data_IF_767998856075
#
_entry.id   IF_767998856075
#
_cell.length_a   1.000
_cell.length_b   1.000
_cell.length_c   1.000
_cell.angle_alpha   90.00
_cell.angle_beta   90.00
_cell.angle_gamma   90.00
#
_symmetry.space_group_name_H-M   'P 1'
#
loop_
_entity.id
_entity.type
_entity.pdbx_description
1 polymer ?
#
# COMPACT_ATOMS: atom_id res chain seq x y z
N UNK A 1 26.55 12.91 -47.40
CA UNK A 1 25.30 13.18 -46.82
C UNK A 1 24.99 11.63 -46.39
N UNK A 2 24.59 11.62 -45.65
CA UNK A 2 24.33 12.37 -44.38
C UNK A 2 23.65 11.11 -43.61
N UNK A 3 24.51 10.87 -42.04
CA UNK A 3 24.63 9.45 -41.19
C UNK A 3 23.89 10.36 -40.15
N UNK A 4 24.58 11.51 -39.76
CA UNK A 4 24.25 12.55 -38.33
C UNK A 4 22.97 12.80 -39.01
N UNK A 5 22.10 13.23 -40.58
CA UNK A 5 20.74 14.25 -40.31
C UNK A 5 20.03 12.37 -40.38
N UNK A 6 20.01 11.56 -40.72
CA UNK A 6 18.86 10.12 -40.06
C UNK A 6 19.07 9.81 -38.74
N UNK A 7 19.95 9.97 -38.27
CA UNK A 7 20.39 9.65 -36.85
C UNK A 7 19.28 10.63 -35.81
N UNK A 8 19.57 12.33 -36.13
CA UNK A 8 18.67 13.01 -35.59
C UNK A 8 17.01 12.93 -36.00
N UNK A 9 16.72 12.58 -37.36
CA UNK A 9 15.53 12.77 -37.66
C UNK A 9 14.55 11.13 -36.60
N UNK A 10 15.76 10.17 -36.53
CA UNK A 10 15.20 8.98 -35.90
C UNK A 10 14.80 9.14 -34.34
N UNK A 11 15.58 9.94 -33.70
CA UNK A 11 15.45 10.41 -32.70
C UNK A 11 14.02 11.48 -32.17
N UNK A 12 14.00 12.01 -33.11
CA UNK A 12 12.69 12.70 -33.25
C UNK A 12 11.39 12.22 -33.15
N UNK A 13 11.36 11.17 -35.03
CA UNK A 13 10.43 10.46 -34.52
C UNK A 13 10.18 9.54 -32.86
N UNK A 14 10.93 8.58 -32.70
CA UNK A 14 10.65 7.70 -31.15
C UNK A 14 10.24 8.62 -30.43
N UNK A 15 10.99 10.25 -30.30
CA UNK A 15 10.30 11.61 -29.29
C UNK A 15 8.86 11.67 -29.46
N UNK A 16 8.44 11.47 -30.65
CA UNK A 16 6.70 12.18 -30.82
C UNK A 16 6.02 10.35 -30.41
N UNK A 17 6.46 9.20 -30.85
CA UNK A 17 5.95 8.29 -30.12
C UNK A 17 5.73 7.79 -28.99
N UNK A 18 6.82 8.42 -28.14
CA UNK A 18 6.80 8.30 -26.49
C UNK A 18 5.71 9.47 -26.17
N UNK A 19 5.21 10.87 -26.97
CA UNK A 19 4.56 11.38 -26.24
C UNK A 19 3.48 10.88 -26.48
N UNK A 20 2.79 10.69 -27.90
CA UNK A 20 1.91 9.85 -28.16
C UNK A 20 1.51 8.59 -27.51
N UNK A 21 2.34 8.17 -26.83
CA UNK A 21 2.24 6.51 -26.21
C UNK A 21 1.50 6.95 -24.51
N UNK A 22 2.01 8.15 -23.90
CA UNK A 22 2.21 8.48 -22.48
C UNK A 22 0.91 9.46 -22.87
N UNK A 23 0.17 10.21 -24.00
CA UNK A 23 -0.76 11.35 -23.93
C UNK A 23 -2.05 10.23 -22.62
N UNK A 24 -2.28 11.64 -22.17
CA UNK A 24 -3.61 11.30 -21.03
C UNK A 24 -3.16 10.44 -19.86
N UNK A 25 -2.31 9.75 -19.36
CA UNK A 25 -1.59 8.57 -18.69
C UNK A 25 -1.16 10.11 -17.58
N UNK A 26 -0.48 9.43 -16.38
CA UNK A 26 0.07 10.41 -15.28
C UNK A 26 1.73 10.70 -15.59
N UNK A 27 1.79 10.35 -16.84
CA UNK A 27 3.31 10.18 -17.48
C UNK A 27 3.54 11.51 -18.42
N UNK A 28 1.94 12.52 -18.50
CA UNK A 28 2.04 12.97 -19.27
C UNK A 28 2.86 14.08 -19.46
N UNK A 29 3.33 14.98 -20.45
CA UNK A 29 4.30 16.33 -20.14
C UNK A 29 5.64 15.80 -19.48
N UNK A 30 6.08 14.43 -19.02
CA UNK A 30 7.00 13.95 -18.60
C UNK A 30 8.12 14.51 -19.25
N UNK A 31 9.57 14.35 -19.15
CA UNK A 31 10.58 15.07 -19.76
C UNK A 31 11.11 13.62 -20.10
N UNK A 32 11.20 13.82 -21.76
CA UNK A 32 11.95 12.74 -22.05
C UNK A 32 13.22 12.76 -22.55
N UNK A 33 13.99 11.87 -22.00
CA UNK A 33 15.44 12.00 -21.82
C UNK A 33 16.57 10.96 -22.62
N UNK A 34 17.24 11.31 -24.06
CA UNK A 34 17.42 10.01 -24.64
C UNK A 34 18.82 10.09 -24.52
N UNK A 35 19.14 8.95 -24.09
CA UNK A 35 20.48 8.62 -23.67
C UNK A 35 21.38 7.60 -24.46
N UNK A 36 22.39 7.20 -23.99
CA UNK A 36 23.20 5.78 -24.63
C UNK A 36 24.59 5.76 -23.74
N UNK A 37 23.91 4.51 -23.30
CA UNK A 37 24.41 3.99 -22.01
C UNK A 37 26.32 3.21 -22.77
N UNK A 38 26.17 3.35 -23.68
CA UNK A 38 27.54 2.75 -24.59
C UNK A 38 28.26 3.99 -24.50
N UNK A 39 28.44 5.01 -24.84
CA UNK A 39 28.60 6.13 -25.15
C UNK A 39 28.58 7.30 -23.34
N UNK A 40 27.41 7.07 -23.17
CA UNK A 40 27.39 8.08 -22.06
C UNK A 40 27.04 9.43 -22.19
N UNK A 41 26.29 9.54 -23.66
CA UNK A 41 25.06 10.64 -24.51
C UNK A 41 24.07 10.70 -23.15
N UNK A 42 23.63 11.71 -22.98
CA UNK A 42 22.78 12.04 -22.44
C UNK A 42 23.11 11.65 -20.88
N UNK A 43 23.50 11.32 -20.53
CA UNK A 43 23.56 10.30 -18.82
C UNK A 43 23.37 11.19 -17.90
N UNK A 44 24.62 12.28 -18.33
CA UNK A 44 24.45 13.58 -17.03
C UNK A 44 23.23 14.58 -16.98
N UNK A 45 22.28 14.58 -18.52
CA UNK A 45 21.37 15.11 -18.11
C UNK A 45 19.90 14.08 -17.78
N UNK A 46 19.92 13.25 -17.74
CA UNK A 46 19.94 12.06 -16.94
C UNK A 46 19.20 11.92 -15.78
N UNK A 47 20.89 12.14 -15.12
CA UNK A 47 20.79 12.68 -13.95
C UNK A 47 19.89 13.94 -12.94
N UNK A 48 20.36 14.80 -13.96
CA UNK A 48 18.91 15.83 -13.56
C UNK A 48 18.48 16.03 -13.92
N UNK A 49 17.37 15.61 -14.28
CA UNK A 49 16.59 15.26 -14.49
C UNK A 49 15.51 14.44 -13.32
N UNK A 50 16.44 12.92 -13.03
CA UNK A 50 16.44 12.27 -11.97
C UNK A 50 16.49 13.49 -10.57
N UNK A 51 16.80 14.00 -10.25
CA UNK A 51 17.41 14.91 -9.11
C UNK A 51 16.30 16.05 -9.25
N UNK A 52 15.92 16.64 -10.34
CA UNK A 52 14.56 17.52 -10.22
C UNK A 52 13.29 16.86 -10.12
N UNK A 53 12.89 15.74 -10.14
CA UNK A 53 12.04 14.94 -10.18
C UNK A 53 12.23 14.46 -8.89
N UNK A 54 12.85 13.65 -7.80
CA UNK A 54 13.42 13.62 -6.54
C UNK A 54 13.34 14.45 -5.71
N UNK A 55 13.93 16.06 -6.42
CA UNK A 55 13.26 16.91 -5.28
C UNK A 55 11.91 17.39 -5.12
N UNK A 56 10.93 16.85 -6.27
CA UNK A 56 9.47 17.15 -5.98
C UNK A 56 8.93 16.35 -4.99
N UNK A 57 9.52 14.77 -4.55
CA UNK A 57 8.51 13.96 -4.07
C UNK A 57 8.31 14.51 -2.16
N UNK A 58 7.54 14.47 -1.84
CA UNK A 58 7.34 14.89 -0.30
C UNK A 58 7.64 13.64 0.09
N UNK A 59 8.29 13.97 1.39
CA UNK A 59 8.76 13.26 2.55
C UNK A 59 7.40 12.81 3.32
N UNK A 60 7.04 11.49 3.34
CA UNK A 60 6.32 11.03 4.07
C UNK A 60 6.35 11.03 5.65
N UNK A 61 5.12 11.31 6.47
CA UNK A 61 5.51 11.55 7.93
C UNK A 61 5.85 9.70 8.40
N UNK A 62 6.82 9.96 9.19
CA UNK A 62 7.59 8.18 10.10
C UNK A 62 6.01 8.17 11.51
N UNK A 63 4.73 8.12 10.66
CA UNK A 63 3.61 7.42 11.77
C UNK A 63 3.28 6.41 11.51
N UNK A 64 3.58 5.72 10.34
CA UNK A 64 3.52 3.64 10.74
C UNK A 64 4.08 3.20 10.92
N UNK A 65 3.91 2.13 11.20
CA UNK A 65 4.74 0.61 12.06
C UNK A 65 5.98 0.21 10.55
N UNK A 66 6.88 -0.24 11.13
CA UNK A 66 7.56 -1.31 10.21
C UNK A 66 7.14 -2.44 9.40
N UNK A 67 7.55 -2.02 7.89
CA UNK A 67 6.68 -2.90 7.10
C UNK A 67 7.70 -3.18 6.11
N UNK A 68 8.09 -4.32 5.63
CA UNK A 68 8.90 -5.07 4.60
C UNK A 68 8.01 -6.13 4.12
N UNK A 69 7.05 -6.12 2.39
CA UNK A 69 7.04 -6.81 2.00
C UNK A 69 8.14 -7.26 1.32
N UNK A 70 8.31 -9.16 1.56
CA UNK A 70 9.72 -9.91 0.65
C UNK A 70 9.36 -9.81 -0.73
N UNK A 71 10.30 -9.75 -1.36
CA UNK A 71 10.88 -10.03 -3.10
C UNK A 71 11.44 -11.10 -2.76
N UNK A 72 12.57 -11.48 -2.17
CA UNK A 72 13.83 -12.32 -1.94
C UNK A 72 14.06 -13.01 -0.39
N UNK A 73 14.25 -14.37 -0.64
CA UNK A 73 14.79 -14.80 0.73
C UNK A 73 15.74 -15.84 0.47
N UNK A 74 16.83 -15.81 0.87
CA UNK A 74 18.44 -16.62 0.58
C UNK A 74 18.87 -16.68 1.75
N UNK A 75 19.86 -17.91 1.51
CA UNK A 75 20.92 -18.16 2.79
C UNK A 75 22.42 -17.50 2.42
N UNK A 76 23.06 -16.91 3.57
CA UNK A 76 24.41 -16.09 3.51
C UNK A 76 25.21 -17.22 4.21
N UNK A 77 26.31 -17.72 3.84
CA UNK A 77 27.11 -18.54 4.21
C UNK A 77 27.57 -17.39 5.84
N UNK A 78 27.64 -18.08 6.80
CA UNK A 78 28.24 -17.01 8.40
C UNK A 78 27.06 -16.43 8.70
N UNK A 79 26.04 -16.05 8.14
CA UNK A 79 25.18 -14.99 8.10
C UNK A 79 23.49 -15.61 8.72
N UNK A 80 23.22 -17.03 7.79
CA UNK A 80 22.21 -17.42 7.63
C UNK A 80 21.25 -16.73 6.97
N UNK A 81 19.81 -16.82 7.32
CA UNK A 81 18.61 -16.43 6.63
C UNK A 81 18.54 -14.64 5.99
N UNK A 82 18.76 -14.79 4.89
CA UNK A 82 18.33 -12.99 4.54
C UNK A 82 17.26 -13.14 3.79
N UNK A 83 16.84 -11.63 3.78
CA UNK A 83 15.12 -11.48 3.10
C UNK A 83 15.62 -10.28 2.82
N UNK A 84 15.20 -9.98 1.11
CA UNK A 84 14.84 -8.77 1.18
C UNK A 84 13.75 -8.21 0.01
N UNK A 85 13.64 -6.90 0.71
CA UNK A 85 12.03 -6.10 0.00
C UNK A 85 12.19 -4.67 0.21
N UNK A 86 11.41 -3.97 0.18
CA UNK A 86 11.20 -1.97 0.15
C UNK A 86 10.44 -2.14 1.42
N UNK A 87 10.97 -1.77 2.45
CA UNK A 87 10.99 -0.74 3.48
C UNK A 87 9.82 -0.16 2.93
N UNK A 88 8.35 -0.44 3.72
CA UNK A 88 6.96 0.81 2.79
C UNK A 88 7.19 1.61 3.77
N UNK A 89 7.61 1.55 5.21
CA UNK A 89 6.84 1.90 6.14
C UNK A 89 7.77 1.77 7.43
N UNK A 90 7.87 2.98 8.77
CA UNK A 90 8.83 2.59 9.97
C UNK A 90 10.32 2.53 9.81
N UNK A 91 10.87 2.33 10.32
CA UNK A 91 12.71 1.71 10.72
C UNK A 91 12.82 0.34 11.24
N UNK A 92 13.88 -0.28 10.61
CA UNK A 92 13.88 -1.66 11.07
C UNK A 92 15.82 -1.70 11.33
N UNK A 93 16.08 -1.53 12.95
CA UNK A 93 17.07 -1.78 13.32
C UNK A 93 17.86 -3.46 13.68
N UNK A 94 19.07 -3.67 13.37
CA UNK A 94 19.85 -4.54 14.59
C UNK A 94 19.08 -4.66 15.85
N UNK A 95 18.81 -6.01 16.02
CA UNK A 95 18.29 -6.62 17.55
C UNK A 95 16.58 -6.37 17.46
N UNK A 96 15.91 -5.88 16.92
CA UNK A 96 14.48 -5.65 16.37
C UNK A 96 14.01 -7.01 16.65
N UNK A 97 12.52 -7.28 17.28
CA UNK A 97 12.05 -8.56 16.87
C UNK A 97 10.45 -7.71 15.63
N UNK A 98 10.26 -8.72 14.49
CA UNK A 98 9.32 -8.73 13.76
C UNK A 98 8.50 -10.01 13.65
N UNK A 99 7.50 -9.90 12.90
CA UNK A 99 6.51 -10.95 12.97
C UNK A 99 6.69 -10.96 11.42
N UNK A 100 6.85 -12.49 10.82
CA UNK A 100 6.40 -12.56 9.46
C UNK A 100 5.04 -13.16 9.50
N UNK A 101 4.38 -12.33 8.81
CA UNK A 101 3.13 -12.27 8.26
C UNK A 101 3.07 -13.28 6.35
N UNK A 102 1.90 -14.14 6.35
CA UNK A 102 0.64 -14.36 7.42
C UNK A 102 0.92 -15.12 7.97
N UNK A 103 2.55 -16.47 8.47
CA UNK A 103 2.69 -17.23 9.09
C UNK A 103 2.29 -16.86 11.09
N UNK A 104 2.68 -16.14 11.60
CA UNK A 104 2.52 -14.87 13.10
C UNK A 104 3.80 -15.37 13.77
N UNK A 105 4.84 -15.83 12.73
CA UNK A 105 6.02 -16.00 13.85
C UNK A 105 6.76 -14.61 13.79
N UNK A 106 7.25 -14.94 15.47
CA UNK A 106 8.37 -13.81 15.71
C UNK A 106 9.39 -13.98 15.63
N UNK A 107 10.67 -13.62 14.64
CA UNK A 107 11.67 -13.71 14.77
C UNK A 107 12.52 -12.39 14.77
N UNK A 108 13.72 -12.26 15.11
CA UNK A 108 14.89 -11.70 15.24
C UNK A 108 15.60 -10.65 14.70
N UNK A 109 15.60 -9.78 14.26
CA UNK A 109 17.09 -9.31 13.91
C UNK A 109 18.27 -8.99 13.54
N UNK A 110 19.35 -9.95 13.15
CA UNK A 110 20.51 -10.33 13.47
C UNK A 110 21.66 -8.78 12.99
N UNK A 111 20.73 -8.58 12.31
CA UNK A 111 21.05 -6.80 10.87
C UNK A 111 21.00 -6.53 10.01
N UNK A 112 21.18 -5.58 9.86
CA UNK A 112 20.09 -4.67 8.73
C UNK A 112 21.04 -4.47 7.66
N UNK A 113 21.04 -3.97 6.45
CA UNK A 113 21.92 -3.44 4.99
C UNK A 113 21.29 -3.02 4.39
N UNK A 114 21.42 -1.72 3.60
CA UNK A 114 20.68 -0.96 2.76
C UNK A 114 21.55 -0.73 1.85
N UNK A 115 21.41 -1.12 0.41
CA UNK A 115 22.42 -0.80 -0.58
C UNK A 115 23.87 -1.49 -0.80
N UNK A 116 23.76 -2.57 -0.10
CA UNK A 116 24.70 -3.81 0.40
C UNK A 116 25.80 -3.42 0.87
N UNK A 117 25.28 -2.25 2.01
CA UNK A 117 26.12 -1.72 3.54
C UNK A 117 25.14 -1.99 4.60
N UNK A 118 26.21 -2.63 5.72
CA UNK A 118 25.36 -2.46 6.66
C UNK A 118 25.61 -1.37 7.03
N UNK A 119 23.98 -1.28 7.56
CA UNK A 119 23.37 -0.15 8.73
C UNK A 119 22.79 -0.49 9.96
N UNK A 120 23.44 0.73 11.27
CA UNK A 120 22.53 0.14 12.38
C UNK A 120 20.85 0.07 12.32
N UNK A 121 20.48 1.30 11.43
CA UNK A 121 18.65 1.15 11.03
C UNK A 121 18.90 1.45 9.48
N UNK A 122 17.83 0.79 9.13
CA UNK A 122 17.00 0.73 7.69
C UNK A 122 15.62 1.90 8.02
N UNK A 123 15.36 3.04 7.41
CA UNK A 123 14.33 3.69 7.15
C UNK A 123 13.51 3.84 5.66
N UNK A 124 12.02 3.65 5.90
CA UNK A 124 11.55 3.22 4.67
C UNK A 124 11.60 4.12 3.25
N UNK A 125 10.93 3.85 2.62
CA UNK A 125 11.47 3.95 0.48
C UNK A 125 13.11 3.99 0.45
N UNK A 126 13.65 2.44 1.36
CA UNK A 126 14.55 2.05 0.51
C UNK A 126 15.02 0.48 0.56
N UNK A 127 15.37 -0.71 -0.29
CA UNK A 127 15.85 -1.24 -0.59
C UNK A 127 16.66 -1.82 0.64
N UNK A 128 16.25 -2.97 1.51
CA UNK A 128 16.09 -2.99 2.73
C UNK A 128 17.00 -4.78 2.73
N UNK A 129 17.91 -5.11 3.03
CA UNK A 129 18.26 -6.83 3.44
C UNK A 129 18.18 -6.90 4.98
N UNK A 130 17.10 -7.96 5.36
CA UNK A 130 17.27 -8.37 6.78
C UNK A 130 17.95 -9.76 6.98
N UNK A 131 18.82 -10.02 7.86
CA UNK A 131 19.14 -11.39 8.49
C UNK A 131 18.52 -11.64 9.70
N UNK A 132 17.57 -12.38 9.35
CA UNK A 132 16.52 -13.18 10.59
C UNK A 132 17.08 -14.58 11.25
N UNK A 133 17.32 -14.22 12.53
CA UNK A 133 17.74 -15.56 13.63
C UNK A 133 16.27 -16.65 13.70
N UNK A 134 16.73 -18.06 13.37
CA UNK A 134 15.75 -19.07 13.73
C UNK A 134 14.90 -19.45 12.91
N UNK A 135 15.00 -19.15 11.63
CA UNK A 135 14.33 -19.34 10.28
C UNK A 135 14.90 -19.96 9.35
N UNK A 136 14.58 -20.96 8.67
CA UNK A 136 15.46 -21.38 7.36
C UNK A 136 14.72 -20.13 6.16
N UNK A 137 15.85 -19.88 4.86
CA UNK A 137 15.02 -19.32 3.89
C UNK A 137 14.19 -19.65 3.14
N UNK A 138 14.40 -21.25 3.37
CA UNK A 138 13.21 -21.99 2.48
C UNK A 138 11.72 -22.00 3.27
N UNK A 139 11.61 -21.64 4.30
CA UNK A 139 10.46 -21.22 4.80
C UNK A 139 9.61 -20.04 4.88
N UNK A 140 10.43 -19.13 3.88
CA UNK A 140 10.36 -17.83 3.81
C UNK A 140 10.15 -17.56 2.06
N UNK A 141 8.94 -17.11 1.57
CA UNK A 141 8.48 -17.24 0.18
C UNK A 141 8.13 -15.75 0.06
N UNK A 142 8.35 -15.30 -1.53
CA UNK A 142 8.00 -13.74 -2.14
C UNK A 142 5.98 -13.65 -1.57
N UNK A 143 5.94 -12.17 -1.19
CA UNK A 143 4.36 -12.87 -0.75
C UNK A 143 4.01 -12.67 0.45
N UNK A 144 5.24 -12.76 1.37
CA UNK A 144 5.35 -12.92 3.21
C UNK A 144 5.76 -11.58 3.25
N UNK A 145 5.68 -11.15 4.36
CA UNK A 145 5.93 -9.70 5.03
C UNK A 145 6.60 -9.48 6.32
N UNK A 146 7.50 -8.94 6.45
CA UNK A 146 8.18 -8.50 7.73
C UNK A 146 7.19 -7.75 8.37
N UNK A 147 7.03 -7.33 9.52
CA UNK A 147 6.09 -6.13 10.54
C UNK A 147 6.37 -6.15 11.93
N UNK A 148 6.22 -4.65 12.26
CA UNK A 148 6.07 -4.65 13.96
C UNK A 148 5.16 -6.08 14.59
N UNK A 149 5.50 -6.61 15.36
CA UNK A 149 4.93 -7.72 16.18
C UNK A 149 3.32 -7.20 16.70
N UNK A 150 2.11 -8.00 16.14
CA UNK A 150 1.10 -8.29 16.98
C UNK A 150 0.16 -6.97 16.94
N UNK A 151 0.22 -6.23 15.79
CA UNK A 151 -0.23 -4.80 15.06
C UNK A 151 -0.90 -5.02 14.18
N UNK A 152 -0.91 -6.00 12.83
CA UNK A 152 -1.37 -5.83 11.66
C UNK A 152 -2.24 -7.45 11.82
N UNK A 153 -3.58 -7.15 11.99
CA UNK A 153 -4.55 -8.36 11.50
C UNK A 153 -4.77 -8.93 10.41
N UNK A 154 -4.77 -10.38 10.00
CA UNK A 154 -4.74 -10.73 8.68
C UNK A 154 -6.54 -10.67 8.51
N UNK A 155 -6.83 -10.35 7.28
CA UNK A 155 -8.10 -10.20 6.73
C UNK A 155 -8.62 -11.00 5.02
N UNK A 156 -9.70 -11.25 5.12
CA UNK A 156 -9.90 -11.70 4.01
C UNK A 156 -11.14 -11.15 3.45
N UNK A 157 -11.67 -10.07 4.39
CA UNK A 157 -12.54 -8.96 3.09
C UNK A 157 -12.09 -7.23 3.51
N UNK A 158 -11.75 -7.01 2.40
CA UNK A 158 -11.42 -5.45 2.88
C UNK A 158 -12.57 -4.30 1.57
N UNK A 159 -12.67 -3.49 1.88
CA UNK A 159 -13.48 -2.02 0.73
C UNK A 159 -12.67 -1.42 0.25
N UNK A 160 -12.46 -1.03 -1.07
CA UNK A 160 -11.01 -0.37 -2.05
C UNK A 160 -12.28 0.64 -2.59
N UNK A 161 -11.11 1.77 -3.18
CA UNK A 161 -11.61 2.42 -4.15
C UNK A 161 -10.75 1.63 -5.39
N UNK A 162 -11.38 1.41 -6.26
CA UNK A 162 -11.08 1.06 -7.51
C UNK A 162 -10.98 2.21 -8.86
N UNK A 163 -10.29 1.97 -9.71
CA UNK A 163 -9.94 2.48 -10.86
C UNK A 163 -9.73 2.24 -11.93
N UNK A 164 -10.78 1.96 -12.79
CA UNK A 164 -10.89 0.76 -14.21
C UNK A 164 -10.08 1.35 -15.22
N UNK A 165 -9.07 0.90 -16.06
CA UNK A 165 -8.30 1.63 -16.96
C UNK A 165 -9.90 1.86 -18.40
N UNK A 166 -9.12 2.27 -19.48
CA UNK A 166 -9.93 2.49 -20.27
C UNK A 166 -10.30 1.64 -21.37
N UNK A 167 -10.06 0.63 -21.63
CA UNK A 167 -9.95 -0.63 -22.17
C UNK A 167 -10.54 -1.92 -21.95
N UNK A 168 -10.23 -2.20 -20.65
CA UNK A 168 -10.79 -3.68 -19.94
C UNK A 168 -12.24 -3.22 -19.68
N UNK A 169 -13.04 -4.72 -19.80
CA UNK A 169 -14.70 -4.51 -19.56
C UNK A 169 -14.75 -4.24 -18.39
N UNK A 170 -16.05 -4.05 -17.87
CA UNK A 170 -16.54 -3.24 -16.58
C UNK A 170 -16.07 -4.44 -15.20
N UNK A 171 -15.76 -3.80 -14.70
CA UNK A 171 -15.18 -5.02 -12.99
C UNK A 171 -17.17 -4.55 -12.81
N UNK A 172 -17.63 -6.51 -12.63
CA UNK A 172 -18.88 -7.01 -11.91
C UNK A 172 -18.57 -7.61 -11.00
N UNK A 173 -19.95 -7.14 -9.68
CA UNK A 173 -20.29 -8.62 -9.00
C UNK A 173 -20.24 -9.47 -9.18
N UNK A 174 -19.12 -10.70 -8.58
CA UNK A 174 -19.02 -11.86 -8.33
C UNK A 174 -17.85 -11.90 -8.81
N UNK A 175 -17.40 -10.87 -10.03
CA UNK A 175 -16.48 -11.51 -10.89
C UNK A 175 -15.32 -11.41 -10.20
N UNK A 176 -14.51 -12.97 -11.10
CA UNK A 176 -12.83 -13.22 -9.70
C UNK A 176 -11.75 -12.57 -10.63
N UNK A 177 -11.09 -12.18 -9.49
CA UNK A 177 -9.93 -11.21 -10.09
C UNK A 177 -8.49 -11.82 -9.41
N UNK A 178 -7.29 -11.11 -10.16
CA UNK A 178 -6.17 -10.92 -9.10
C UNK A 178 -5.85 -9.41 -8.73
N UNK A 179 -6.09 -9.92 -7.22
CA UNK A 179 -5.23 -8.54 -6.76
C UNK A 179 -4.13 -8.70 -6.15
N UNK A 180 -3.02 -7.88 -6.60
CA UNK A 180 -1.22 -7.46 -6.53
C UNK A 180 -1.48 -6.73 -5.41
N UNK A 181 -1.09 -7.10 -4.22
CA UNK A 181 -0.88 -6.14 -3.02
C UNK A 181 0.27 -6.26 -2.53
N UNK A 182 1.46 -5.29 -2.53
CA UNK A 182 2.75 -5.25 -1.93
C UNK A 182 3.55 -6.24 -2.66
N UNK A 183 4.11 -7.61 -2.17
CA UNK A 183 4.38 -8.35 -2.79
C UNK A 183 3.61 -9.65 -2.89
N UNK A 184 2.37 -9.77 -2.36
CA UNK A 184 1.32 -10.81 -2.41
C UNK A 184 0.49 -11.19 -3.93
N UNK A 185 0.33 -12.05 -4.45
CA UNK A 185 -0.62 -12.49 -5.25
C UNK A 185 -2.06 -13.11 -4.71
N UNK A 186 -2.99 -12.90 -4.72
CA UNK A 186 -4.32 -13.26 -3.94
C UNK A 186 -5.58 -13.49 -5.32
N UNK A 187 -6.27 -14.39 -5.22
CA UNK A 187 -7.33 -14.43 -6.06
C UNK A 187 -8.48 -13.47 -5.20
N UNK A 188 -9.72 -13.35 -5.50
CA UNK A 188 -10.53 -12.35 -4.91
C UNK A 188 -11.78 -12.13 -6.04
N UNK A 189 -12.92 -12.61 -5.08
CA UNK A 189 -14.65 -11.89 -5.55
C UNK A 189 -14.71 -10.74 -5.28
N UNK A 190 -14.97 -10.42 -6.43
CA UNK A 190 -15.81 -8.62 -6.16
C UNK A 190 -16.96 -8.22 -5.79
N UNK A 191 -17.72 -7.48 -4.68
CA UNK A 191 -18.92 -7.34 -5.02
C UNK A 191 -18.92 -5.63 -4.81
N UNK A 192 -19.46 -5.45 -5.94
CA UNK A 192 -19.57 -3.39 -6.12
C UNK A 192 -20.00 -2.96 -5.15
N UNK A 193 -20.13 -2.03 -4.72
CA UNK A 193 -20.86 -0.86 -3.76
C UNK A 193 -21.45 0.08 -4.07
N UNK A 194 -22.99 0.17 -3.90
CA UNK A 194 -23.96 1.31 -4.94
C UNK A 194 -24.57 0.50 -6.52
N UNK A 195 -23.89 0.31 -6.93
CA UNK A 195 -24.22 0.29 -8.45
C UNK A 195 -23.56 -1.34 -8.82
N UNK A 196 -24.12 -2.18 -9.67
CA UNK A 196 -23.40 -3.61 -9.70
C UNK A 196 -22.49 -3.99 -10.65
N UNK A 197 -22.08 -2.28 -11.06
CA UNK A 197 -20.79 -2.34 -12.08
C UNK A 197 -20.23 -1.46 -11.70
N UNK A 198 -18.85 -1.19 -11.96
CA UNK A 198 -17.59 -0.07 -12.22
C UNK A 198 -17.52 -0.09 -13.59
N UNK A 199 -17.70 0.76 -14.58
CA UNK A 199 -17.75 1.05 -16.07
C UNK A 199 -16.11 1.09 -16.36
N UNK A 200 -15.23 1.09 -17.72
CA UNK A 200 -13.95 1.20 -17.66
C UNK A 200 -13.85 2.73 -18.06
N UNK A 201 -12.61 3.00 -17.49
CA UNK A 201 -12.27 4.42 -17.51
C UNK A 201 -12.78 5.00 -16.20
N UNK A 202 -13.87 4.36 -15.20
CA UNK A 202 -14.87 4.92 -14.06
C UNK A 202 -14.03 4.37 -12.75
N UNK A 203 -14.29 4.91 -11.88
CA UNK A 203 -13.94 5.15 -10.08
C UNK A 203 -15.09 4.33 -9.98
N UNK A 204 -14.83 3.43 -8.87
CA UNK A 204 -16.43 3.03 -7.77
C UNK A 204 -15.15 2.45 -6.72
N UNK A 205 -16.81 2.14 -5.35
CA UNK A 205 -16.76 1.55 -4.79
C UNK A 205 -16.77 -0.03 -4.84
N UNK A 206 -15.41 -1.10 -3.92
CA UNK A 206 -15.90 -2.26 -3.81
C UNK A 206 -15.61 -2.59 -2.65
N UNK A 207 -16.22 -3.94 -2.32
CA UNK A 207 -15.97 -5.44 -1.60
C UNK A 207 -14.89 -6.05 -1.86
N UNK A 208 -13.14 -6.37 -1.68
CA UNK A 208 -13.05 -7.42 -2.28
C UNK A 208 -13.07 -8.60 -1.11
N UNK A 209 -13.43 -9.97 -1.71
CA UNK A 209 -13.28 -11.10 -0.73
C UNK A 209 -12.13 -12.38 -1.44
N UNK A 210 -11.11 -11.79 -0.61
CA UNK A 210 -9.85 -12.60 -0.89
C UNK A 210 -9.89 -14.43 -0.20
N UNK A 211 -9.21 -15.09 -1.37
CA UNK A 211 -9.47 -16.83 -1.25
C UNK A 211 -8.14 -16.81 -0.08
N UNK A 212 -7.48 -16.07 0.38
CA UNK A 212 -5.89 -16.29 1.16
C UNK A 212 -5.89 -15.04 1.76
N UNK A 213 -5.76 -15.09 3.43
CA UNK A 213 -5.24 -13.72 4.14
C UNK A 213 -4.64 -12.81 3.94
N UNK A 214 -4.61 -11.63 4.11
CA UNK A 214 -3.87 -10.70 3.19
C UNK A 214 -3.52 -9.96 4.77
N UNK A 215 -2.14 -8.92 5.19
CA UNK A 215 -2.33 -7.86 5.86
C UNK A 215 -1.94 -6.77 4.95
N UNK A 216 -2.68 -5.97 5.21
CA UNK A 216 -2.43 -4.52 4.60
C UNK A 216 -3.22 -3.02 5.32
N UNK A 217 -3.06 -2.07 4.79
CA UNK A 217 -3.08 -1.05 6.05
C UNK A 217 -4.06 -0.22 4.96
N UNK A 218 -5.02 0.90 5.74
CA UNK A 218 -5.85 2.13 4.63
C UNK A 218 -4.80 2.81 3.99
N UNK A 219 -5.09 3.17 2.83
CA UNK A 219 -4.34 3.74 1.77
C UNK A 219 -3.45 2.90 1.06
N UNK A 220 -3.40 1.76 1.49
CA UNK A 220 -2.49 1.03 0.90
C UNK A 220 -3.02 0.34 -0.98
N UNK A 221 -1.59 0.75 -1.31
CA UNK A 221 -2.25 0.78 -3.23
C UNK A 221 -1.85 -1.04 -3.60
N UNK A 222 -3.06 -1.34 -4.79
CA UNK A 222 -3.15 -2.48 -5.55
C UNK A 222 -3.44 -2.24 -6.70
N UNK A 223 -2.90 -3.37 -7.56
CA UNK A 223 -3.31 -3.31 -8.50
C UNK A 223 -4.02 -4.77 -9.04
N UNK A 224 -5.11 -4.60 -10.05
CA UNK A 224 -6.20 -5.53 -10.29
C UNK A 224 -5.76 -6.11 -11.44
N UNK A 225 -6.11 -7.01 -11.54
CA UNK A 225 -5.92 -8.45 -12.89
C UNK A 225 -6.53 -8.83 -12.97
N UNK A 226 -7.28 -9.05 -14.03
CA UNK A 226 -8.26 -10.55 -14.66
C UNK A 226 -7.72 -11.45 -14.65
N UNK A 227 -8.67 -12.82 -14.09
CA UNK A 227 -8.28 -13.86 -13.78
C UNK A 227 -7.79 -14.62 -14.79
N UNK A 228 -8.63 -14.37 -16.04
CA UNK A 228 -7.75 -15.49 -17.25
C UNK A 228 -8.33 -14.44 -18.77
N UNK A 229 -7.64 -14.14 -19.50
CA UNK A 229 -5.85 -14.32 -19.59
C UNK A 229 -5.65 -13.23 -18.48
N UNK A 230 -4.35 -13.12 -18.27
CA UNK A 230 -4.03 -12.00 -16.95
C UNK A 230 -3.36 -10.94 -17.63
N UNK A 231 -4.50 -9.95 -17.88
CA UNK A 231 -3.96 -8.33 -18.33
C UNK A 231 -4.29 -7.87 -16.95
N UNK A 232 -3.46 -6.58 -16.78
CA UNK A 232 -3.81 -5.66 -15.88
C UNK A 232 -5.95 -4.46 -16.16
N UNK A 233 -6.20 -4.58 -15.18
CA UNK A 233 -7.49 -4.17 -15.49
C UNK A 233 -8.17 -2.62 -14.83
N UNK A 234 -7.14 -2.49 -13.69
CA UNK A 234 -7.14 -1.25 -13.11
C UNK A 234 -6.27 -1.26 -12.00
N UNK A 235 -6.57 -0.37 -10.53
CA UNK A 235 -5.88 -0.09 -9.69
C UNK A 235 -6.41 0.29 -8.82
N UNK A 236 -6.21 0.83 -7.22
CA UNK A 236 -6.90 1.14 -6.50
C UNK A 236 -6.04 0.95 -5.13
N UNK A 237 -6.80 1.78 -4.09
CA UNK A 237 -6.21 1.80 -2.59
C UNK A 237 -7.74 0.91 -1.52
N UNK A 238 -6.78 0.47 -0.80
CA UNK A 238 -7.58 -0.32 0.40
C UNK A 238 -8.05 0.97 1.09
N UNK A 239 -9.00 0.96 1.59
CA UNK A 239 -9.99 1.85 2.33
C UNK A 239 -10.16 1.54 3.39
N UNK A 240 -11.01 -0.18 3.86
CA UNK A 240 -11.14 0.04 4.68
C UNK A 240 -10.93 -2.04 4.89
N UNK A 241 -9.68 -2.18 5.82
CA UNK A 241 -9.00 -3.33 5.91
C UNK A 241 -10.28 -4.34 7.09
N UNK A 242 -10.36 -5.46 6.92
CA UNK A 242 -11.00 -6.59 8.02
C UNK A 242 -12.27 -5.92 7.97
N UNK A 243 -13.35 -5.65 7.05
CA UNK A 243 -14.87 -5.20 7.13
C UNK A 243 -15.42 -6.64 6.91
N UNK A 244 -16.60 -6.15 7.36
CA UNK A 244 -17.47 -6.80 7.45
C UNK A 244 -18.28 -7.16 6.16
N UNK A 245 -18.76 -8.87 6.03
CA UNK A 245 -19.67 -8.91 4.92
C UNK A 245 -20.60 -8.14 4.49
N UNK A 246 -20.42 -7.37 3.04
CA UNK A 246 -21.52 -6.49 2.60
C UNK A 246 -22.78 -6.85 2.30
N UNK A 247 -23.75 -6.59 2.96
CA UNK A 247 -25.05 -6.90 3.16
C UNK A 247 -25.96 -5.73 2.39
N UNK A 248 -26.48 -6.14 0.86
CA UNK A 248 -27.34 -5.41 -0.05
C UNK A 248 -27.95 -4.42 1.10
N UNK A 249 -28.70 -4.57 2.30
CA UNK A 249 -29.13 -3.68 2.81
C UNK A 249 -28.42 -2.10 3.11
N UNK A 250 -26.83 -2.61 3.53
CA UNK A 250 -26.68 -1.59 3.41
C UNK A 250 -25.46 -0.81 3.17
N UNK A 251 -25.64 -1.59 1.54
CA UNK A 251 -24.68 -0.59 0.28
C UNK A 251 -24.70 0.45 0.36
N UNK A 252 -26.08 1.49 0.48
CA UNK A 252 -25.61 3.13 0.53
C UNK A 252 -24.96 3.63 1.58
N UNK A 253 -25.58 2.91 2.52
CA UNK A 253 -24.23 3.46 3.95
C UNK A 253 -22.98 3.29 4.20
N UNK A 254 -22.67 2.28 3.42
CA UNK A 254 -21.01 1.76 3.24
C UNK A 254 -20.83 2.56 1.98
N UNK A 255 -20.97 3.15 1.26
CA UNK A 255 -20.90 3.89 0.04
C UNK A 255 -20.82 5.47 0.43
N UNK A 256 -21.29 5.65 1.23
CA UNK A 256 -21.37 7.03 2.14
C UNK A 256 -20.21 7.30 2.83
N UNK A 257 -20.17 6.15 3.83
CA UNK A 257 -18.73 6.37 4.42
C UNK A 257 -17.49 5.97 3.78
N UNK A 258 -17.04 4.90 2.62
CA UNK A 258 -16.10 5.08 2.39
C UNK A 258 -15.98 6.46 1.19
N UNK A 259 -16.87 7.51 0.47
CA UNK A 259 -17.27 8.63 0.42
C UNK A 259 -15.74 9.37 1.15
N UNK A 260 -16.33 9.72 2.71
CA UNK A 260 -16.08 9.80 3.38
C UNK A 260 -14.36 9.62 3.86
N UNK A 261 -14.02 8.72 4.19
CA UNK A 261 -13.15 7.97 4.35
C UNK A 261 -12.29 8.01 3.14
N UNK A 262 -12.22 8.60 1.52
CA UNK A 262 -11.30 8.57 0.87
C UNK A 262 -10.55 10.24 1.57
N UNK A 263 -11.83 11.09 1.76
CA UNK A 263 -11.26 12.64 1.72
C UNK A 263 -10.64 12.60 3.31
N UNK A 264 -10.48 11.61 4.19
CA UNK A 264 -9.85 11.54 5.19
C UNK A 264 -8.38 11.24 5.56
N UNK A 265 -8.04 10.31 4.80
CA UNK A 265 -7.27 9.46 4.74
C UNK A 265 -5.79 10.08 5.20
N UNK A 266 -5.52 11.44 4.64
CA UNK A 266 -4.53 12.46 4.83
C UNK A 266 -4.50 13.33 6.28
N UNK A 267 -6.05 12.99 6.86
CA UNK A 267 -5.77 14.10 7.64
C UNK A 267 -6.30 13.15 9.02
N UNK A 268 -5.06 13.09 10.33
CA UNK A 268 -4.78 11.60 10.97
C UNK A 268 -6.65 11.52 11.97
N UNK A 269 -6.53 13.26 12.61
CA UNK A 269 -7.86 13.09 13.55
C UNK A 269 -8.84 12.67 12.85
N UNK A 270 -9.90 13.39 11.02
CA UNK A 270 -10.83 13.25 10.68
C UNK A 270 -10.92 11.09 10.43
N UNK A 271 -10.07 10.95 10.06
CA UNK A 271 -9.94 9.49 9.91
C UNK A 271 -10.20 8.28 11.53
N UNK A 272 -9.50 8.80 12.49
CA UNK A 272 -10.12 8.45 13.90
C UNK A 272 -11.10 8.39 14.17
N UNK A 273 -11.31 9.58 14.05
CA UNK A 273 -13.27 10.01 14.44
C UNK A 273 -14.38 9.51 12.95
N UNK A 274 -13.94 9.55 11.60
CA UNK A 274 -14.86 8.73 11.26
C UNK A 274 -14.48 7.00 11.23
N UNK A 275 -13.83 6.29 11.92
CA UNK A 275 -12.96 4.90 12.08
C UNK A 275 -14.51 4.70 13.70
N UNK A 276 -14.55 5.49 14.45
CA UNK A 276 -14.90 5.82 15.20
C UNK A 276 -16.09 5.88 15.26
N UNK A 277 -16.81 6.33 14.55
CA UNK A 277 -18.31 6.93 14.49
C UNK A 277 -18.70 5.84 13.47
N UNK A 278 -18.34 4.90 12.64
CA UNK A 278 -18.46 4.09 11.65
C UNK A 278 -19.06 2.85 12.87
N UNK A 279 -18.30 2.66 14.22
CA UNK A 279 -18.73 1.55 14.94
C UNK A 279 -19.72 1.86 15.43
N UNK A 280 -20.17 2.99 15.41
CA UNK A 280 -21.43 3.47 15.91
C UNK A 280 -21.69 2.92 17.26
N UNK A 281 -22.65 2.07 17.61
CA UNK A 281 -22.96 1.57 19.25
C UNK A 281 -22.14 0.42 19.29
N UNK A 282 -21.11 -0.09 18.34
CA UNK A 282 -20.33 -1.53 18.53
C UNK A 282 -18.95 -0.27 18.95
N UNK A 283 -18.56 -0.50 20.46
CA UNK A 283 -17.12 -0.07 20.83
C UNK A 283 -16.25 -0.51 19.94
N UNK A 284 -15.35 0.43 19.44
CA UNK A 284 -14.02 -0.07 18.78
C UNK A 284 -13.01 0.10 19.80
N UNK A 285 -11.55 -1.33 19.41
CA UNK A 285 -10.75 -1.28 20.63
C UNK A 285 -9.58 -0.36 19.89
N UNK A 286 -9.17 0.25 20.16
CA UNK A 286 -7.66 1.24 19.39
C UNK A 286 -7.20 0.28 18.66
N UNK A 287 -6.90 -0.90 19.12
CA UNK A 287 -5.90 -2.23 18.13
C UNK A 287 -6.33 -2.11 16.87
N UNK A 288 -7.86 -2.39 16.27
CA UNK A 288 -8.13 -2.39 15.46
C UNK A 288 -7.94 -1.14 14.52
N UNK A 289 -7.78 -0.13 15.27
CA UNK A 289 -7.86 1.08 14.09
C UNK A 289 -6.19 1.46 14.35
N UNK A 290 -5.64 0.87 14.86
CA UNK A 290 -3.58 0.59 15.03
C UNK A 290 -3.16 -0.17 13.78
N UNK A 291 -4.26 -1.74 13.67
CA UNK A 291 -4.47 -2.50 12.89
C UNK A 291 -4.68 -2.24 11.42
N UNK A 292 -5.55 -1.20 11.05
CA UNK A 292 -6.43 -0.76 9.68
C UNK A 292 -5.41 0.46 9.17
N UNK A 293 -4.94 1.46 10.13
CA UNK A 293 -4.05 2.42 9.71
C UNK A 293 -2.38 2.67 9.30
N UNK A 294 -1.93 1.80 10.34
CA UNK A 294 -0.82 0.99 10.58
C UNK A 294 0.02 1.59 11.30
N UNK A 295 -0.76 2.72 12.52
CA UNK A 295 0.20 3.61 12.93
C UNK A 295 0.82 3.23 14.19
N UNK A 296 1.79 3.86 14.45
CA UNK A 296 2.34 3.36 15.67
C UNK A 296 2.15 3.82 16.90
N UNK A 297 2.47 3.06 17.70
CA UNK A 297 1.34 3.78 19.34
C UNK A 297 1.44 4.75 19.91
N UNK A 298 2.89 5.22 19.52
CA UNK A 298 3.07 6.77 19.60
C UNK A 298 1.50 7.69 19.22
N UNK A 299 1.95 7.99 17.32
CA UNK A 299 0.65 8.78 16.93
C UNK A 299 -0.35 8.69 16.96
N UNK A 300 -1.32 7.12 17.17
CA UNK A 300 -2.30 7.12 17.36
C UNK A 300 -2.80 7.28 18.94
N UNK A 301 -1.81 7.52 19.56
CA UNK A 301 -1.81 8.27 21.11
C UNK A 301 -2.04 9.53 21.26
N UNK A 302 -1.06 10.37 20.42
CA UNK A 302 -1.35 11.72 19.76
C UNK A 302 -2.63 12.43 19.26
N UNK A 303 -3.01 11.11 18.55
CA UNK A 303 -4.44 11.80 17.58
C UNK A 303 -5.43 11.21 18.70
N UNK A 304 -5.54 10.39 19.55
CA UNK A 304 -6.39 10.15 21.06
C UNK A 304 -6.81 11.46 21.63
N UNK A 305 -5.42 11.58 21.86
CA UNK A 305 -5.73 12.67 23.12
C UNK A 305 -6.07 14.58 22.67
N UNK A 306 -5.85 14.55 21.20
CA UNK A 306 -6.48 16.12 20.43
C UNK A 306 -7.93 15.38 20.36
N UNK A 307 -8.39 14.73 20.00
CA UNK A 307 -9.77 14.20 20.10
C UNK A 307 -10.39 14.26 21.31
N UNK A 308 -9.74 13.79 22.28
CA UNK A 308 -10.16 13.58 23.69
C UNK A 308 -9.94 15.31 24.12
N UNK A 309 -9.65 16.76 24.04
CA UNK A 309 -9.03 17.42 24.25
C UNK A 309 -10.46 18.28 23.59
N UNK A 310 -10.87 17.92 22.10
CA UNK A 310 -12.20 18.84 22.14
C UNK A 310 -12.99 18.07 22.52
N UNK A 311 -13.25 17.06 22.96
CA UNK A 311 -14.02 16.56 23.47
C UNK A 311 -15.07 15.59 22.58
N UNK A 312 -14.51 15.10 21.46
CA UNK A 312 -15.34 14.29 20.40
C UNK A 312 -15.33 13.23 20.33
N UNK A 313 -14.25 12.73 21.42
CA UNK A 313 -13.92 11.26 21.58
C UNK A 313 -13.79 10.89 23.01
N UNK A 314 -13.96 9.99 23.58
CA UNK A 314 -14.04 8.74 24.71
C UNK A 314 -12.71 8.15 24.59
N UNK A 315 -11.82 7.90 25.35
CA UNK A 315 -11.16 6.42 25.19
C UNK A 315 -10.71 6.14 27.30
N UNK A 316 -11.17 5.13 27.27
CA UNK A 316 -11.20 4.12 28.19
C UNK A 316 -10.41 2.32 28.05
N UNK A 317 -9.76 2.23 28.83
CA UNK A 317 -9.17 0.96 29.30
C UNK A 317 -8.89 0.42 27.37
N UNK A 318 -8.37 0.93 26.97
CA UNK A 318 -8.05 0.58 25.34
C UNK A 318 -9.08 0.96 24.53
N UNK A 319 -10.23 1.23 24.29
CA UNK A 319 -11.47 1.34 23.67
C UNK A 319 -11.70 2.76 23.38
N UNK A 320 -11.74 3.11 22.18
CA UNK A 320 -12.41 4.25 21.51
C UNK A 320 -14.22 4.57 21.07
N UNK A 321 -14.52 5.28 21.89
CA UNK A 321 -16.21 5.65 21.70
C UNK A 321 -16.50 7.46 21.21
N UNK A 322 -17.09 7.29 19.87
CA UNK A 322 -17.57 8.87 19.43
C UNK A 322 -18.37 9.45 20.90
N UNK A 323 -18.29 10.72 21.30
CA UNK A 323 -18.88 11.46 21.69
C UNK A 323 -20.19 11.48 21.56
N UNK A 324 -20.73 11.54 20.30
CA UNK A 324 -22.11 11.43 19.88
C UNK A 324 -23.03 10.06 20.29
N UNK A 325 -22.23 9.12 20.13
CA UNK A 325 -23.19 7.70 20.24
C UNK A 325 -22.84 7.45 22.21
N UNK A 326 -21.86 8.35 22.77
CA UNK A 326 -21.92 8.20 24.15
C UNK A 326 -23.36 8.94 25.03
N UNK A 327 -23.60 10.02 24.04
CA UNK A 327 -24.41 10.94 24.33
C UNK A 327 -25.98 10.57 24.29
N UNK A 328 -26.15 9.88 23.03
CA UNK A 328 -27.45 8.64 22.62
C UNK A 328 -27.41 8.21 23.62
N UNK A 329 -26.91 7.50 24.45
CA UNK A 329 -27.18 6.12 25.77
C UNK A 329 -27.51 6.84 27.29
#
# INVERSE_FOLDING_TARGET
MNISTSAGCFKELVRTEVIEFVDGTFLEGSPIVPVSSRTGDGVEALRRALTDAAAKVAVRPDIQIARLPIDRSFAVKGFGSVVTGTLVSGSIAEADELELLPVGRKLRVRGVQSHGQKVSEAHSGRRTAVNLAGIDHHEIERGMSLAEPNVLELFQIFDAEVEMLPDPKPLKTRQRVRVHIGTTEVLARVAVIGDDVVAAGEKGFVQFRLESPVAAVIGERFVLRSYSPQMTIGGGSVLFPNADKLLRRNAEKQKEFLGRLVGSIERSDELLQLLVDHSGERVIVGTKIRSATGWTNEHFTKAVEHLRSSGDLMYVDGVCISSNTFRAL
#
